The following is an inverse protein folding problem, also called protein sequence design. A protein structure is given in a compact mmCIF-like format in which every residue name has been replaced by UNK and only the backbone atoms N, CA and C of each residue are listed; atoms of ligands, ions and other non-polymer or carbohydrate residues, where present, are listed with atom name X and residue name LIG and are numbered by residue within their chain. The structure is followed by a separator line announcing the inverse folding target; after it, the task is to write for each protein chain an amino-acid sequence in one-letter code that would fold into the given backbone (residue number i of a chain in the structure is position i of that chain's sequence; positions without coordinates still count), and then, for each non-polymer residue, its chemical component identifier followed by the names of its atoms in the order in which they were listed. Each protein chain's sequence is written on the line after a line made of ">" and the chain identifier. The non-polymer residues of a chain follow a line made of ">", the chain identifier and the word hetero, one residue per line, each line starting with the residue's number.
data_IF_268897420871
#
_entry.id   IF_268897420871
#
_cell.length_a   1.000
_cell.length_b   1.000
_cell.length_c   1.000
_cell.angle_alpha   90.00
_cell.angle_beta   90.00
_cell.angle_gamma   90.00
#
_symmetry.space_group_name_H-M   'P 1'
#
loop_
_entity.id
_entity.type
_entity.pdbx_description
1 polymer ?
#
# COMPACT_ATOMS: atom_id res chain seq x y z
N UNK A 1 -9.74 -2.38 -4.87
CA UNK A 1 -8.50 -3.01 -4.36
C UNK A 1 -7.53 -2.40 -6.19
N UNK A 2 -6.54 -2.13 -5.79
CA UNK A 2 -5.38 -1.65 -7.16
C UNK A 2 -5.13 -2.71 -7.40
N UNK A 3 -5.50 -3.51 -8.76
CA UNK A 3 -5.20 -4.23 -9.53
C UNK A 3 -3.60 -4.50 -10.38
N UNK A 4 -2.99 -3.40 -10.00
CA UNK A 4 -2.02 -3.55 -10.42
C UNK A 4 -0.73 -3.43 -9.35
N UNK A 5 -1.43 -3.46 -8.15
CA UNK A 5 0.18 -3.72 -7.41
C UNK A 5 -0.22 -5.28 -6.87
N UNK A 6 1.11 -6.26 -6.38
CA UNK A 6 1.26 -7.41 -6.14
C UNK A 6 0.36 -7.67 -5.08
N UNK A 7 -0.45 -8.54 -4.50
CA UNK A 7 -1.06 -8.72 -3.66
C UNK A 7 -0.16 -9.22 -2.72
N UNK A 8 -0.51 -8.48 -1.30
CA UNK A 8 0.10 -9.14 -0.16
C UNK A 8 -0.46 -10.02 0.77
N UNK A 9 0.16 -10.71 1.47
CA UNK A 9 0.58 -12.19 2.21
C UNK A 9 -0.31 -11.56 3.38
N UNK A 10 -1.81 -12.37 3.87
CA UNK A 10 -3.10 -11.78 4.87
C UNK A 10 -1.49 -12.10 6.32
N UNK A 11 -1.01 -13.08 6.48
CA UNK A 11 0.13 -12.94 7.58
C UNK A 11 0.80 -11.28 7.57
N UNK A 12 1.48 -10.81 6.95
CA UNK A 12 1.76 -9.65 6.59
C UNK A 12 1.18 -8.38 7.07
N UNK A 13 -0.11 -8.27 6.69
CA UNK A 13 -1.16 -7.69 7.28
C UNK A 13 -1.91 -7.68 8.56
N UNK A 14 -1.81 -8.92 8.79
CA UNK A 14 -2.23 -9.36 10.21
C UNK A 14 -1.00 -8.48 11.08
N UNK A 15 0.78 -9.00 11.26
CA UNK A 15 1.47 -8.59 11.74
C UNK A 15 1.09 -7.30 12.09
N UNK A 16 0.99 -6.25 10.56
CA UNK A 16 1.10 -4.88 10.92
C UNK A 16 0.05 -4.50 11.65
N UNK A 17 -1.14 -5.00 11.74
CA UNK A 17 -2.13 -4.50 11.67
C UNK A 17 -2.29 -4.87 13.48
N UNK A 18 -1.85 -5.65 13.97
CA UNK A 18 -1.98 -6.66 15.73
C UNK A 18 -1.75 -5.30 16.34
N UNK A 19 -0.76 -4.61 16.38
CA UNK A 19 0.06 -3.63 17.08
C UNK A 19 -1.37 -2.47 17.27
N UNK A 20 -1.99 -1.75 16.17
CA UNK A 20 -3.13 -0.61 15.95
C UNK A 20 -4.15 -0.83 16.95
N UNK A 21 -4.30 0.36 17.65
CA UNK A 21 -5.77 0.34 18.32
C UNK A 21 -6.80 1.02 17.33
N UNK A 22 -7.95 0.50 17.71
CA UNK A 22 -8.93 1.24 17.25
C UNK A 22 -8.63 2.43 16.03
N UNK A 23 -8.14 3.71 16.49
CA UNK A 23 -8.30 4.95 15.90
C UNK A 23 -7.80 4.32 14.81
N UNK A 24 -6.30 4.14 15.34
CA UNK A 24 -5.31 3.88 14.11
C UNK A 24 -6.03 2.78 13.02
N UNK A 25 -6.03 1.52 13.04
CA UNK A 25 -7.06 1.09 12.47
C UNK A 25 -7.79 1.91 10.99
N UNK A 26 -8.72 2.68 11.94
CA UNK A 26 -9.99 3.10 11.36
C UNK A 26 -9.59 3.91 9.91
N UNK A 27 -8.00 4.78 10.87
CA UNK A 27 -7.05 5.89 9.97
C UNK A 27 -6.36 5.33 8.69
N UNK A 28 -5.64 3.67 8.97
CA UNK A 28 -5.41 2.68 7.96
C UNK A 28 -6.19 2.66 6.91
N UNK A 29 -7.49 2.26 7.08
CA UNK A 29 -8.74 2.33 6.44
C UNK A 29 -8.59 3.47 5.18
N UNK A 30 -9.23 3.84 5.99
CA UNK A 30 -9.18 5.67 5.41
C UNK A 30 -8.15 6.25 4.02
N UNK A 31 -6.80 5.71 4.95
CA UNK A 31 -5.55 5.45 3.95
C UNK A 31 -5.69 4.80 2.58
N UNK A 32 -6.25 3.47 3.05
CA UNK A 32 -5.90 2.15 2.20
C UNK A 32 -7.39 2.69 0.85
N UNK A 33 -8.31 3.40 1.11
CA UNK A 33 -9.48 3.51 0.36
C UNK A 33 -8.72 4.98 -0.12
N UNK A 34 -8.52 6.08 0.21
CA UNK A 34 -7.73 7.07 -0.56
C UNK A 34 -6.39 6.52 -1.68
N UNK A 35 -5.12 5.74 -1.54
CA UNK A 35 -4.78 5.32 -2.01
C UNK A 35 -5.33 4.02 -3.39
N UNK A 36 -6.19 3.57 -3.02
CA UNK A 36 -6.80 2.52 -3.82
C UNK A 36 -6.89 3.09 -5.15
N UNK A 37 -7.79 4.29 -5.28
CA UNK A 37 -7.84 5.06 -6.35
C UNK A 37 -6.56 5.96 -7.39
N UNK A 38 -5.89 6.16 -6.20
CA UNK A 38 -4.41 6.76 -6.87
C UNK A 38 -3.82 5.85 -7.98
N UNK A 39 -3.33 6.48 -9.05
CA UNK A 39 -2.54 5.94 -10.52
C UNK A 39 -1.51 5.27 -9.81
N UNK A 40 -0.87 3.68 -10.10
CA UNK A 40 0.39 2.89 -10.47
C UNK A 40 0.72 3.42 -11.17
N UNK A 41 2.37 3.65 -11.44
CA UNK A 41 3.07 3.30 -12.54
C UNK A 41 3.13 2.50 -12.69
N UNK A 42 3.70 1.17 -13.88
CA UNK A 42 4.59 -0.02 -13.85
C UNK A 42 5.37 -0.04 -14.97
N UNK A 43 6.62 0.06 -14.63
CA UNK A 43 8.02 0.31 -15.15
C UNK A 43 8.82 -1.53 -15.44
N UNK A 44 8.03 -2.27 -15.78
CA UNK A 44 8.80 -3.47 -16.77
C UNK A 44 8.06 -4.66 -14.87
N UNK A 45 9.04 -4.80 -14.02
CA UNK A 45 8.29 -5.39 -12.78
C UNK A 45 8.50 -4.46 -11.40
N UNK A 46 9.09 -3.18 -11.53
CA UNK A 46 8.48 -2.20 -10.78
C UNK A 46 7.80 -1.55 -10.70
N UNK A 47 6.75 -0.85 -9.23
CA UNK A 47 5.77 -0.43 -9.27
C UNK A 47 6.08 0.59 -8.58
N UNK A 48 5.36 1.69 -8.89
CA UNK A 48 5.64 3.48 -8.41
C UNK A 48 4.13 3.81 -7.84
N UNK A 49 3.93 4.87 -6.41
CA UNK A 49 2.53 5.39 -6.24
C UNK A 49 3.20 6.22 -5.52
N UNK A 50 2.57 7.47 -5.95
CA UNK A 50 2.36 8.81 -5.32
C UNK A 50 1.73 8.49 -3.77
N UNK A 51 2.46 8.95 -2.51
CA UNK A 51 2.58 8.76 -1.29
C UNK A 51 1.46 10.27 -1.04
N UNK A 52 0.48 11.15 -1.38
CA UNK A 52 0.57 12.55 -1.36
C UNK A 52 1.63 13.32 -2.29
N UNK A 53 1.63 14.83 -1.98
CA UNK A 53 2.70 15.28 -2.89
C UNK A 53 4.19 15.34 -2.85
N UNK A 54 4.92 14.96 -1.44
CA UNK A 54 6.23 14.86 -1.29
C UNK A 54 6.41 13.50 -1.45
N UNK A 55 5.80 12.43 -1.40
CA UNK A 55 6.31 11.41 -1.59
C UNK A 55 6.08 10.18 -2.34
N UNK A 56 7.24 9.50 -2.76
CA UNK A 56 7.34 8.23 -4.01
C UNK A 56 7.28 7.04 -3.60
N UNK A 57 6.16 6.20 -3.61
CA UNK A 57 6.80 5.06 -2.51
C UNK A 57 7.01 3.98 -4.20
N UNK A 58 8.43 3.04 -4.45
CA UNK A 58 8.38 2.32 -5.36
C UNK A 58 9.01 0.71 -4.61
N UNK A 59 8.21 0.01 -5.75
CA UNK A 59 8.28 -1.40 -5.32
C UNK A 59 9.08 -2.26 -6.27
N UNK A 60 9.85 -2.84 -5.55
CA UNK A 60 11.15 -3.92 -6.94
C UNK A 60 10.74 -5.56 -6.09
N UNK A 61 10.53 -6.03 -7.05
CA UNK A 61 10.73 -7.44 -6.43
C UNK A 61 12.34 -7.69 -5.95
N UNK A 62 12.25 -8.59 -4.88
CA UNK A 62 13.37 -9.26 -4.21
C UNK A 62 13.94 -9.95 -4.72
N UNK A 63 15.62 -10.12 -4.53
CA UNK A 63 16.47 -11.12 -5.23
C UNK A 63 16.15 -12.58 -5.21
#
# INVERSE_FOLDING_TARGET
>A
MNTELPPVAPEVVATAVEQLTSRLRKKLDAAIEAYATLPVTADGTVRRVRCGEDAEVTLAPGP
#
